data_IF_871768371469
#
_entry.id   IF_871768371469
#
_cell.length_a   1.000
_cell.length_b   1.000
_cell.length_c   1.000
_cell.angle_alpha   90.00
_cell.angle_beta   90.00
_cell.angle_gamma   90.00
#
_symmetry.space_group_name_H-M   'P 1'
#
loop_
_entity.id
_entity.type
_entity.pdbx_description
1 polymer ?
#
# COMPACT_ATOMS: atom_id res chain seq x y z
N UNK A 1 -1.86 -29.24 -18.79
CA UNK A 1 -0.70 -28.94 -19.08
C UNK A 1 -0.93 -27.80 -20.24
N UNK A 2 -1.05 -26.47 -19.73
CA UNK A 2 -1.28 -25.53 -20.79
C UNK A 2 -0.10 -24.32 -20.37
N UNK A 3 0.80 -24.29 -21.32
CA UNK A 3 1.78 -22.83 -21.64
C UNK A 3 1.08 -21.85 -21.80
N UNK A 4 0.10 -21.23 -20.68
CA UNK A 4 -0.58 -20.10 -20.71
C UNK A 4 0.30 -18.87 -20.59
N UNK A 5 0.56 -18.66 -22.53
CA UNK A 5 1.18 -17.18 -22.47
C UNK A 5 0.46 -15.94 -22.51
N UNK A 6 0.58 -15.10 -21.55
CA UNK A 6 0.41 -13.69 -21.42
C UNK A 6 1.02 -12.97 -22.71
N UNK A 7 0.06 -11.98 -23.26
CA UNK A 7 0.19 -11.19 -24.49
C UNK A 7 0.02 -9.72 -23.40
N UNK A 8 0.86 -8.82 -23.97
CA UNK A 8 0.64 -7.85 -23.24
C UNK A 8 1.07 -6.41 -24.50
N UNK A 9 0.13 -5.59 -24.36
CA UNK A 9 0.55 -4.00 -25.35
C UNK A 9 0.47 -3.12 -24.57
N UNK A 10 1.93 -2.64 -25.14
CA UNK A 10 2.61 -1.44 -25.00
C UNK A 10 3.08 -0.49 -25.37
N UNK A 11 3.17 0.91 -25.24
CA UNK A 11 3.31 2.16 -25.74
C UNK A 11 4.38 1.99 -26.66
N UNK A 12 4.19 2.53 -28.05
CA UNK A 12 5.53 2.73 -28.61
C UNK A 12 6.94 3.25 -28.26
N UNK A 13 7.12 4.13 -27.26
CA UNK A 13 8.13 4.40 -26.49
C UNK A 13 8.72 3.88 -25.59
N UNK A 14 7.99 3.02 -24.71
CA UNK A 14 7.97 2.08 -23.93
C UNK A 14 9.14 0.81 -24.28
N UNK A 15 8.10 0.46 -25.68
CA UNK A 15 8.61 -0.60 -27.24
C UNK A 15 10.20 -0.37 -26.95
N UNK A 16 10.70 0.93 -26.99
CA UNK A 16 11.93 0.78 -27.75
C UNK A 16 12.97 0.93 -26.94
N UNK A 17 12.43 1.96 -25.63
CA UNK A 17 13.69 1.48 -24.58
C UNK A 17 13.73 0.71 -23.80
N UNK A 18 12.58 -0.39 -23.80
CA UNK A 18 12.30 -1.87 -23.21
C UNK A 18 13.77 -2.59 -24.38
N UNK A 19 13.52 -2.72 -25.71
CA UNK A 19 14.35 -3.29 -26.91
C UNK A 19 15.91 -2.65 -26.73
N UNK A 20 16.03 -1.92 -26.63
CA UNK A 20 18.11 -0.31 -26.65
C UNK A 20 18.07 -0.95 -25.02
N UNK A 21 17.20 -1.53 -23.59
CA UNK A 21 18.18 -1.96 -22.57
C UNK A 21 18.18 -3.75 -22.66
N UNK A 22 17.47 -4.41 -23.14
CA UNK A 22 17.19 -5.86 -23.66
C UNK A 22 19.19 -5.83 -24.06
N UNK A 23 19.23 -4.63 -25.39
CA UNK A 23 20.22 -4.98 -26.02
C UNK A 23 21.22 -4.61 -25.26
N UNK A 24 21.71 -3.70 -24.88
CA UNK A 24 22.40 -3.21 -24.13
C UNK A 24 23.28 -4.48 -23.03
N UNK A 25 22.08 -5.12 -22.46
CA UNK A 25 22.38 -6.27 -21.50
C UNK A 25 22.84 -7.19 -22.09
N UNK A 26 22.73 -7.71 -23.79
CA UNK A 26 23.23 -8.45 -24.52
C UNK A 26 21.84 -9.78 -24.78
N UNK A 27 20.69 -9.38 -24.50
CA UNK A 27 20.07 -10.20 -24.01
C UNK A 27 18.70 -10.40 -25.26
N UNK A 28 17.95 -10.97 -25.45
CA UNK A 28 16.40 -11.04 -26.52
C UNK A 28 15.23 -10.73 -25.31
N UNK A 29 14.80 -9.42 -26.04
CA UNK A 29 14.12 -8.59 -25.48
C UNK A 29 12.69 -9.62 -24.57
N UNK A 30 12.19 -10.76 -24.94
CA UNK A 30 11.50 -11.60 -23.90
C UNK A 30 12.51 -12.04 -22.73
N UNK A 31 13.47 -12.15 -23.09
CA UNK A 31 14.35 -12.84 -21.91
C UNK A 31 14.34 -11.55 -20.76
N UNK A 32 15.01 -10.58 -21.16
CA UNK A 32 14.46 -9.51 -20.29
C UNK A 32 13.87 -8.71 -19.72
N UNK A 33 12.80 -8.70 -20.67
CA UNK A 33 11.10 -8.67 -20.16
C UNK A 33 10.82 -9.33 -19.16
N UNK A 34 10.86 -10.79 -19.11
CA UNK A 34 11.02 -11.91 -18.41
C UNK A 34 11.25 -11.87 -16.85
N UNK A 35 12.88 -11.35 -17.12
CA UNK A 35 13.42 -11.27 -16.04
C UNK A 35 13.02 -10.03 -15.29
N UNK A 36 12.53 -8.72 -15.58
CA UNK A 36 11.99 -7.74 -14.93
C UNK A 36 11.00 -8.00 -14.11
N UNK A 37 9.89 -9.05 -14.86
CA UNK A 37 8.48 -9.30 -14.21
C UNK A 37 8.81 -10.74 -13.16
N UNK A 38 9.60 -11.29 -13.70
CA UNK A 38 9.88 -12.23 -12.27
C UNK A 38 10.55 -11.73 -11.38
N UNK A 39 11.74 -10.59 -11.28
CA UNK A 39 12.29 -9.41 -10.30
C UNK A 39 10.85 -8.96 -9.56
N UNK A 40 10.22 -8.25 -10.35
CA UNK A 40 8.94 -7.59 -9.94
C UNK A 40 7.49 -8.44 -9.26
N UNK A 41 8.15 -9.61 -9.03
CA UNK A 41 7.17 -10.71 -8.56
C UNK A 41 7.60 -11.35 -7.32
N UNK A 42 9.02 -12.05 -7.82
CA UNK A 42 9.87 -12.49 -6.28
C UNK A 42 10.33 -11.84 -5.68
N UNK A 43 10.62 -10.40 -5.57
CA UNK A 43 10.75 -9.29 -5.04
C UNK A 43 9.50 -9.27 -4.70
N UNK A 44 9.31 -8.71 -3.31
CA UNK A 44 8.33 -8.71 -2.47
C UNK A 44 8.14 -7.06 -2.92
N UNK A 45 7.64 -6.47 -4.02
CA UNK A 45 7.48 -5.31 -4.54
C UNK A 45 5.80 -4.52 -4.12
N UNK A 46 5.27 -5.35 -3.20
CA UNK A 46 4.43 -4.81 -2.58
C UNK A 46 4.95 -4.57 -0.64
N UNK A 47 6.00 -3.79 -0.46
CA UNK A 47 6.41 -3.34 1.00
C UNK A 47 5.13 -2.77 1.23
N UNK A 48 4.19 -3.64 1.69
CA UNK A 48 3.62 -2.67 2.82
C UNK A 48 4.39 -1.98 3.51
N UNK A 49 3.96 -0.54 3.33
CA UNK A 49 4.86 0.66 3.86
C UNK A 49 4.07 0.70 5.42
N UNK A 50 2.91 0.11 5.73
CA UNK A 50 2.67 -0.33 6.86
C UNK A 50 3.32 -1.74 7.16
N UNK A 51 4.31 -1.08 8.41
CA UNK A 51 4.99 -2.41 9.09
C UNK A 51 3.78 -3.69 9.37
N UNK A 52 4.07 -4.64 8.45
CA UNK A 52 3.42 -5.68 9.05
C UNK A 52 2.94 -6.02 10.38
N UNK A 53 1.95 -6.00 10.63
CA UNK A 53 1.26 -6.01 11.87
C UNK A 53 1.76 -7.33 12.51
N UNK A 54 2.71 -7.85 13.54
CA UNK A 54 2.43 -9.25 14.02
C UNK A 54 2.05 -9.69 14.72
N UNK A 55 0.97 -9.05 15.19
CA UNK A 55 0.53 -9.04 17.01
C UNK A 55 1.27 -9.23 17.57
N UNK A 56 2.45 -8.34 17.78
CA UNK A 56 3.51 -8.11 18.56
C UNK A 56 2.89 -6.59 18.97
N UNK A 57 2.76 -6.29 20.28
CA UNK A 57 2.07 -5.18 20.86
C UNK A 57 3.45 -3.92 20.79
N UNK A 58 3.59 -3.14 20.00
CA UNK A 58 4.58 -2.13 19.93
C UNK A 58 4.90 -2.00 21.35
N UNK A 59 5.74 -2.00 21.81
CA UNK A 59 6.47 -1.31 22.96
C UNK A 59 5.88 -0.34 23.36
N UNK A 60 4.88 -0.13 24.28
CA UNK A 60 4.76 0.87 25.06
C UNK A 60 5.62 2.39 24.65
N UNK A 61 5.17 3.10 24.12
CA UNK A 61 6.22 3.86 23.72
C UNK A 61 6.19 5.04 24.89
N UNK A 62 7.12 5.56 25.56
CA UNK A 62 6.44 6.51 27.16
C UNK A 62 6.20 8.02 26.46
N UNK A 63 5.95 8.20 25.11
CA UNK A 63 5.55 9.43 24.27
C UNK A 63 5.21 8.75 22.91
N UNK A 64 3.78 9.37 22.85
CA UNK A 64 3.08 9.49 21.58
C UNK A 64 3.82 9.85 20.01
N UNK A 65 5.10 10.14 20.43
CA UNK A 65 5.72 10.54 18.85
C UNK A 65 5.21 12.19 18.41
N UNK A 66 4.01 12.87 19.41
CA UNK A 66 3.68 13.81 19.47
C UNK A 66 3.51 14.88 20.74
N UNK A 67 4.55 14.42 21.60
CA UNK A 67 4.56 15.17 22.63
C UNK A 67 3.72 14.99 23.98
N UNK A 68 2.89 14.38 23.50
CA UNK A 68 1.77 14.33 24.58
C UNK A 68 1.99 13.23 25.75
N UNK A 69 1.29 13.04 26.77
CA UNK A 69 1.39 12.09 28.04
C UNK A 69 0.52 10.99 27.47
N UNK A 70 1.36 9.64 27.37
CA UNK A 70 0.72 8.25 26.75
C UNK A 70 -0.42 8.18 27.43
N UNK A 71 -0.68 8.48 28.69
CA UNK A 71 -2.01 7.91 29.73
C UNK A 71 -2.80 8.92 28.89
N UNK A 72 -2.96 10.79 28.90
CA UNK A 72 -4.01 11.52 28.62
C UNK A 72 -4.16 10.96 27.45
N UNK A 73 -3.17 10.76 26.41
CA UNK A 73 -3.61 9.50 25.08
C UNK A 73 -4.63 8.86 24.91
N UNK A 74 -4.09 7.58 25.90
CA UNK A 74 -4.99 6.41 26.08
C UNK A 74 -6.63 7.03 26.57
N UNK A 75 -6.40 7.84 27.11
CA UNK A 75 -7.89 8.18 28.08
C UNK A 75 -8.45 8.83 27.25
N UNK A 76 -8.05 9.66 26.32
CA UNK A 76 -8.99 9.90 24.67
C UNK A 76 -9.17 8.84 23.88
N UNK A 77 -8.49 8.37 23.57
CA UNK A 77 -8.81 7.11 22.49
C UNK A 77 -10.38 6.09 23.16
N UNK A 78 -10.00 5.89 24.63
CA UNK A 78 -11.37 5.04 25.27
C UNK A 78 -12.53 6.19 25.50
N UNK A 79 -12.19 7.30 25.69
CA UNK A 79 -13.78 8.51 25.42
C UNK A 79 -14.48 8.06 24.26
N UNK A 80 -13.25 8.44 23.13
CA UNK A 80 -13.42 7.92 21.65
C UNK A 80 -14.36 6.79 21.47
N UNK A 81 -13.72 6.14 21.98
CA UNK A 81 -14.56 4.31 21.74
C UNK A 81 -15.68 4.28 22.79
N UNK A 82 -15.94 4.75 23.77
CA UNK A 82 -17.53 4.98 24.68
C UNK A 82 -18.36 5.48 23.94
N UNK A 83 -18.12 6.50 23.54
CA UNK A 83 -18.94 7.93 22.39
C UNK A 83 -19.72 7.02 21.29
N UNK A 84 -18.07 6.14 20.47
CA UNK A 84 -19.20 5.19 19.28
C UNK A 84 -20.22 4.13 19.81
N UNK A 85 -19.72 3.87 21.33
CA UNK A 85 -20.52 3.03 21.67
C UNK A 85 -21.96 3.45 22.34
N UNK A 86 -21.79 4.35 22.53
CA UNK A 86 -23.29 5.23 22.85
C UNK A 86 -23.90 6.07 21.37
N UNK A 87 -23.25 6.01 20.69
CA UNK A 87 -24.06 6.74 19.21
C UNK A 87 -23.84 5.57 18.54
N UNK A 88 -23.62 4.92 18.39
CA UNK A 88 -23.60 3.51 17.80
C UNK A 88 -22.63 3.66 16.67
N UNK A 89 -22.03 4.84 16.32
CA UNK A 89 -21.36 5.34 15.47
C UNK A 89 -21.58 5.80 14.05
N UNK A 90 -20.61 5.79 12.54
CA UNK A 90 -21.63 6.13 11.98
C UNK A 90 -21.51 4.86 10.68
N UNK A 91 -22.59 4.71 9.96
CA UNK A 91 -22.25 3.51 8.71
C UNK A 91 -21.03 3.63 8.07
N UNK A 92 -20.34 2.69 7.47
CA UNK A 92 -19.14 2.88 6.58
C UNK A 92 -19.54 3.12 5.06
N UNK A 93 -20.49 3.45 4.71
CA UNK A 93 -20.85 3.86 3.51
C UNK A 93 -20.73 5.36 3.65
N UNK A 94 -21.18 6.03 4.68
CA UNK A 94 -21.09 7.40 4.89
C UNK A 94 -19.54 7.85 5.34
N UNK A 95 -18.80 6.97 6.03
CA UNK A 95 -17.79 7.29 6.34
C UNK A 95 -16.86 7.76 5.06
N UNK A 96 -16.88 6.59 4.16
CA UNK A 96 -15.97 6.42 3.23
C UNK A 96 -16.83 7.35 2.04
N UNK A 97 -17.88 8.03 1.98
CA UNK A 97 -18.42 9.41 1.09
C UNK A 97 -18.09 10.08 1.95
N UNK A 98 -17.70 10.58 3.31
CA UNK A 98 -17.03 11.80 4.00
C UNK A 98 -15.00 11.68 3.82
N UNK A 99 -14.74 10.88 3.51
CA UNK A 99 -13.52 10.19 2.63
C UNK A 99 -13.42 10.94 1.53
N UNK A 100 -14.02 10.64 0.74
CA UNK A 100 -13.80 10.77 -1.00
C UNK A 100 -14.01 12.40 -1.41
N UNK A 101 -14.89 13.04 -0.07
CA UNK A 101 -15.18 14.25 0.13
C UNK A 101 -14.43 15.39 0.61
N UNK A 102 -13.49 14.42 0.91
CA UNK A 102 -12.39 15.87 2.47
C UNK A 102 -11.28 16.24 1.36
N UNK A 103 -11.79 17.27 1.28
CA UNK A 103 -10.78 18.41 0.93
C UNK A 103 -11.21 19.20 -0.63
N UNK A 104 -12.63 18.79 -0.64
CA UNK A 104 -13.11 19.65 -2.03
C UNK A 104 -14.08 20.43 -1.51
N UNK A 105 -14.30 21.94 -2.33
CA UNK A 105 -15.20 23.02 -1.48
C UNK A 105 -16.62 22.19 -1.74
N UNK A 106 -17.36 22.80 -0.67
CA UNK A 106 -18.88 22.45 -0.78
C UNK A 106 -19.25 23.06 -1.58
#
# INVERSE_FOLDING_TARGET
MTDGGLTLTIDAALAERLRARAEAAGQSVEAYALGILRRAVEEPGFRENEAQWTGTPVPALDDNGFGEDADAYADELDRICEETLRTGGIPWEQFRDRLRNLGKPR
#
